data_IF_551707648646
#
_entry.id   IF_551707648646
#
_cell.length_a   1.000
_cell.length_b   1.000
_cell.length_c   1.000
_cell.angle_alpha   90.00
_cell.angle_beta   90.00
_cell.angle_gamma   90.00
#
_symmetry.space_group_name_H-M   'P 1'
#
loop_
_entity.id
_entity.type
_entity.pdbx_description
1 polymer ?
#
# COMPACT_ATOMS: atom_id res chain seq x y z
N UNK A 1 -8.65 36.02 7.24
CA UNK A 1 -8.25 35.91 5.73
C UNK A 1 -7.84 34.36 5.56
N UNK A 2 -9.13 33.57 4.95
CA UNK A 2 -8.95 32.09 4.70
C UNK A 2 -8.96 32.06 3.44
N UNK A 3 -7.74 32.05 2.80
CA UNK A 3 -6.87 31.66 1.73
C UNK A 3 -7.43 30.26 1.69
N UNK A 4 -8.10 29.61 0.73
CA UNK A 4 -8.40 28.34 0.45
C UNK A 4 -6.97 28.39 -1.08
N UNK A 5 -6.41 27.70 -0.13
CA UNK A 5 -5.10 26.50 -0.78
C UNK A 5 -5.63 25.52 -1.00
N UNK A 6 -6.77 25.18 -1.58
CA UNK A 6 -7.40 24.46 -2.46
C UNK A 6 -6.26 23.59 -3.13
N UNK A 7 -4.85 23.49 -2.91
CA UNK A 7 -4.35 22.77 -3.84
C UNK A 7 -5.46 21.42 -4.45
N UNK A 8 -5.59 20.99 -5.22
CA UNK A 8 -7.00 20.35 -5.84
C UNK A 8 -6.18 18.84 -5.67
N UNK A 9 -6.28 18.19 -4.47
CA UNK A 9 -6.60 16.99 -3.81
C UNK A 9 -6.88 16.03 -4.50
N UNK A 10 -5.89 15.18 -5.61
CA UNK A 10 -6.58 13.91 -5.83
C UNK A 10 -7.23 12.99 -5.02
N UNK A 11 -8.35 12.91 -4.46
CA UNK A 11 -8.82 11.85 -3.76
C UNK A 11 -10.43 10.92 -4.07
N UNK A 12 -10.36 9.85 -3.42
CA UNK A 12 -11.53 8.74 -3.69
C UNK A 12 -12.98 9.34 -2.77
N UNK A 13 -13.96 9.69 -3.81
CA UNK A 13 -14.93 10.33 -3.04
C UNK A 13 -16.09 9.33 -1.72
N UNK A 14 -16.86 9.71 -0.66
CA UNK A 14 -16.96 8.85 -0.11
C UNK A 14 -18.03 7.95 -0.91
N UNK A 15 -18.82 8.80 -1.76
CA UNK A 15 -19.85 7.93 -2.64
C UNK A 15 -19.26 6.41 -2.94
N UNK A 16 -17.62 6.29 -3.38
CA UNK A 16 -17.14 5.48 -3.97
C UNK A 16 -16.68 4.23 -2.69
N UNK A 17 -15.98 5.07 -1.60
CA UNK A 17 -15.68 4.25 -0.50
C UNK A 17 -17.35 2.93 0.00
N UNK A 18 -18.61 3.99 -0.06
CA UNK A 18 -19.31 3.11 0.28
C UNK A 18 -19.93 2.03 -1.02
N UNK A 19 -19.70 1.92 -1.82
CA UNK A 19 -19.81 1.26 -3.21
C UNK A 19 -18.35 0.06 -3.03
N UNK A 20 -17.54 0.30 -2.57
CA UNK A 20 -16.30 -0.74 -2.25
C UNK A 20 -16.95 -1.76 -1.23
N UNK A 21 -17.66 -0.79 0.01
CA UNK A 21 -17.89 -1.84 0.98
C UNK A 21 -18.77 -2.89 0.17
N UNK A 22 -20.69 -2.16 -0.35
CA UNK A 22 -21.30 -2.95 -0.74
C UNK A 22 -21.04 -3.91 -1.69
N UNK A 23 -19.69 -3.89 -2.48
CA UNK A 23 -19.14 -4.79 -3.16
C UNK A 23 -18.55 -6.17 -2.79
N UNK A 24 -18.30 -5.46 -1.46
CA UNK A 24 -17.40 -6.31 -1.03
C UNK A 24 -18.24 -7.35 0.30
N UNK A 25 -19.42 -6.52 0.94
CA UNK A 25 -20.20 -7.40 1.27
C UNK A 25 -20.61 -8.82 0.14
N UNK A 26 -21.03 -8.37 -1.31
CA UNK A 26 -21.46 -9.30 -2.47
C UNK A 26 -20.92 -9.97 -2.10
N UNK A 27 -19.63 -9.95 -2.35
CA UNK A 27 -18.50 -10.97 -2.25
C UNK A 27 -18.31 -12.13 -0.91
N UNK A 28 -18.41 -11.87 0.12
CA UNK A 28 -19.01 -12.02 1.20
C UNK A 28 -19.62 -13.07 1.25
N UNK A 29 -21.13 -12.77 1.07
CA UNK A 29 -22.08 -13.41 0.66
C UNK A 29 -21.82 -14.83 -0.21
N UNK A 30 -21.42 -14.44 -1.15
CA UNK A 30 -21.01 -15.13 -2.25
C UNK A 30 -20.36 -16.44 -1.89
N UNK A 31 -19.44 -15.83 -0.77
CA UNK A 31 -18.14 -17.01 -0.55
C UNK A 31 -18.84 -17.91 0.89
N UNK A 32 -20.35 -17.61 1.18
CA UNK A 32 -20.65 -18.13 2.31
C UNK A 32 -20.45 -17.67 3.45
N UNK A 33 -19.67 -16.55 3.85
CA UNK A 33 -18.80 -15.87 5.10
C UNK A 33 -20.02 -15.12 5.52
N UNK A 34 -20.24 -15.08 7.24
CA UNK A 34 -21.12 -14.36 7.35
C UNK A 34 -20.55 -12.51 7.76
N UNK A 35 -19.21 -12.46 7.98
CA UNK A 35 -18.72 -11.18 7.75
C UNK A 35 -16.92 -11.31 7.55
N UNK A 36 -16.19 -10.26 7.67
CA UNK A 36 -14.80 -10.51 7.70
C UNK A 36 -14.31 -9.74 8.08
N UNK A 37 -13.16 -10.15 8.30
CA UNK A 37 -12.29 -8.74 9.54
C UNK A 37 -10.94 -8.54 8.63
N UNK A 38 -10.84 -7.36 8.10
CA UNK A 38 -9.70 -6.96 7.05
C UNK A 38 -9.10 -6.28 8.10
N UNK A 39 -7.66 -6.56 7.85
CA UNK A 39 -6.67 -6.28 9.03
C UNK A 39 -5.35 -5.32 7.97
N UNK A 40 -4.64 -4.40 8.58
CA UNK A 40 -3.59 -3.87 8.39
C UNK A 40 -2.73 -3.26 9.31
N UNK A 41 -1.72 -3.30 9.08
CA UNK A 41 -0.59 -2.16 9.83
C UNK A 41 0.21 -0.92 9.22
N UNK A 42 0.75 -0.90 9.61
CA UNK A 42 1.22 0.90 9.25
C UNK A 42 1.94 0.42 7.25
N UNK A 43 2.73 -0.68 7.37
CA UNK A 43 3.42 -0.94 6.14
C UNK A 43 2.53 -1.88 4.88
N UNK A 44 1.82 -2.22 5.55
CA UNK A 44 0.73 -2.93 4.76
C UNK A 44 -0.70 -2.35 4.94
N UNK A 45 -1.17 -1.27 4.69
CA UNK A 45 -1.99 -0.52 4.49
C UNK A 45 -3.39 -0.54 3.64
N UNK A 46 -3.09 -1.23 2.57
CA UNK A 46 -4.14 -1.23 1.42
C UNK A 46 -5.14 -1.64 1.24
N UNK A 47 -5.42 -2.67 2.42
CA UNK A 47 -7.03 -3.61 2.65
C UNK A 47 -7.79 -2.35 3.40
N UNK A 48 -7.60 -1.58 4.40
CA UNK A 48 -8.12 -1.37 5.38
C UNK A 48 -8.44 0.10 5.02
N UNK A 49 -7.35 0.67 4.16
CA UNK A 49 -7.35 2.17 3.59
C UNK A 49 -8.39 2.05 2.56
N UNK A 50 -8.14 0.97 1.56
CA UNK A 50 -9.08 0.98 0.54
C UNK A 50 -10.80 1.36 0.41
N UNK A 51 -11.32 0.52 2.33
CA UNK A 51 -12.52 0.62 2.50
C UNK A 51 -12.90 1.69 3.53
N UNK A 52 -11.63 2.19 3.84
CA UNK A 52 -11.97 3.27 4.84
C UNK A 52 -11.40 4.41 4.78
N UNK A 53 -10.61 4.61 4.22
CA UNK A 53 -9.54 6.09 3.54
C UNK A 53 -8.27 6.26 5.06
N UNK A 54 -8.53 5.48 6.20
CA UNK A 54 -7.87 4.95 7.19
C UNK A 54 -6.37 4.39 6.52
N UNK A 55 -5.37 5.22 7.51
CA UNK A 55 -4.03 4.44 7.47
C UNK A 55 -3.45 4.56 8.51
N UNK A 56 -3.15 3.52 9.47
CA UNK A 56 -2.78 3.43 10.85
C UNK A 56 -1.41 4.22 10.57
N UNK A 57 -1.33 4.27 11.75
CA UNK A 57 0.49 5.14 11.96
C UNK A 57 1.16 3.65 13.12
N UNK A 58 1.33 4.04 14.35
CA UNK A 58 2.31 2.77 14.78
C UNK A 58 1.35 2.49 14.96
N UNK A 59 0.20 2.02 15.29
CA UNK A 59 -0.66 1.00 16.38
C UNK A 59 -1.48 0.22 14.55
N UNK A 60 -1.93 -0.99 14.79
CA UNK A 60 -2.59 -1.43 14.03
C UNK A 60 -3.88 -1.07 13.49
N UNK A 61 -4.97 -1.46 12.68
CA UNK A 61 -6.19 -1.22 12.45
C UNK A 61 -7.03 -2.47 11.46
N UNK A 62 -8.46 -2.63 11.82
CA UNK A 62 -9.05 -3.50 10.90
C UNK A 62 -10.19 -3.00 10.42
N UNK A 63 -11.05 -3.29 9.74
CA UNK A 63 -12.27 -3.05 9.39
C UNK A 63 -13.03 -4.28 9.64
N UNK A 64 -13.75 -4.45 10.08
CA UNK A 64 -15.03 -5.46 10.38
C UNK A 64 -16.51 -5.24 9.61
N UNK A 65 -16.05 -6.33 8.79
CA UNK A 65 -17.44 -6.13 7.30
C UNK A 65 -18.29 -7.08 7.52
N UNK A 66 -19.42 -7.14 8.30
CA UNK A 66 -20.99 -8.13 8.13
C UNK A 66 -21.62 -8.29 6.86
N UNK A 67 -21.79 -9.28 6.05
CA UNK A 67 -22.04 -9.49 4.81
C UNK A 67 -23.43 -8.24 4.76
N UNK A 68 -24.46 -8.30 6.23
CA UNK A 68 -25.33 -7.54 6.03
C UNK A 68 -25.12 -6.51 7.26
N UNK A 69 -25.34 -5.24 7.15
CA UNK A 69 -25.69 -4.34 8.27
C UNK A 69 -24.36 -3.56 7.86
N UNK A 70 -24.14 -2.68 8.94
CA UNK A 70 -23.00 -1.45 8.73
C UNK A 70 -21.34 -1.98 8.92
N UNK A 71 -20.29 -1.96 8.33
CA UNK A 71 -19.15 -1.75 8.98
C UNK A 71 -18.84 -1.04 10.28
N UNK A 72 -17.86 -1.58 10.87
CA UNK A 72 -17.09 -1.25 11.81
C UNK A 72 -15.73 -0.95 11.39
N UNK A 73 -15.18 0.16 11.50
CA UNK A 73 -13.47 0.67 12.16
C UNK A 73 -12.71 0.28 13.33
N UNK A 74 -11.90 -0.51 13.59
CA UNK A 74 -11.48 -1.38 14.55
C UNK A 74 -9.83 -0.08 14.87
N UNK A 75 -9.49 0.18 15.56
CA UNK A 75 -8.22 1.15 15.98
C UNK A 75 -7.91 0.68 17.27
N UNK A 76 -6.49 1.01 17.07
CA UNK A 76 -5.95 0.90 18.46
C UNK A 76 -6.16 2.04 19.64
N UNK A 77 -6.04 1.55 20.92
CA UNK A 77 -6.02 2.47 22.06
C UNK A 77 -5.85 4.52 21.65
N UNK A 78 -5.40 5.11 21.00
CA UNK A 78 -4.71 6.20 20.16
C UNK A 78 -5.36 6.74 19.54
N UNK A 79 -5.93 5.91 18.71
CA UNK A 79 -6.21 6.29 16.43
C UNK A 79 -7.55 6.56 16.52
N UNK A 80 -8.60 6.79 17.68
CA UNK A 80 -9.96 7.15 17.23
C UNK A 80 -10.31 8.64 17.15
N UNK A 81 -9.54 9.39 17.77
CA UNK A 81 -9.64 10.97 16.97
C UNK A 81 -9.25 10.85 15.69
N UNK A 82 -7.94 10.49 15.17
CA UNK A 82 -7.41 10.32 13.54
C UNK A 82 -8.56 10.22 13.03
N UNK A 83 -8.62 8.42 13.03
CA UNK A 83 -9.63 7.57 12.23
C UNK A 83 -11.04 8.69 12.25
N UNK A 84 -11.75 8.88 13.13
CA UNK A 84 -13.06 9.92 12.77
C UNK A 84 -12.84 11.15 11.94
N UNK A 85 -11.47 11.51 11.96
CA UNK A 85 -11.05 12.62 10.96
C UNK A 85 -11.28 12.11 9.46
N UNK A 86 -10.48 11.19 9.18
CA UNK A 86 -9.91 10.49 8.08
C UNK A 86 -10.89 9.46 7.64
N UNK A 87 -12.14 9.29 7.98
CA UNK A 87 -12.53 7.71 7.91
C UNK A 87 -13.72 8.32 7.56
N UNK A 88 -14.78 8.14 6.38
CA UNK A 88 -16.03 8.41 6.65
C UNK A 88 -17.47 7.42 7.56
N UNK A 89 -16.44 6.32 8.31
CA UNK A 89 -17.36 5.12 9.22
C UNK A 89 -17.83 6.34 9.99
N UNK A 90 -19.06 6.20 10.46
CA UNK A 90 -19.49 6.65 11.56
C UNK A 90 -19.08 5.37 13.01
N UNK A 91 -19.48 4.39 12.66
CA UNK A 91 -18.99 3.06 13.92
C UNK A 91 -17.55 3.09 13.80
N UNK A 92 -17.21 3.55 15.19
CA UNK A 92 -15.35 3.95 15.17
C UNK A 92 -15.37 2.70 16.47
N UNK A 93 -14.68 1.81 16.69
CA UNK A 93 -14.31 1.11 18.00
C UNK A 93 -12.89 0.43 18.65
N UNK A 94 -12.06 0.88 19.57
CA UNK A 94 -11.49 0.98 20.13
C UNK A 94 -11.05 -1.12 20.64
N UNK A 95 -9.87 -1.37 20.66
CA UNK A 95 -9.55 -2.94 21.02
C UNK A 95 -8.31 -2.75 21.22
N UNK A 96 -8.12 -3.40 22.14
CA UNK A 96 -6.70 -3.43 22.64
C UNK A 96 -5.69 -4.43 21.48
N UNK A 97 -6.40 -5.15 21.17
CA UNK A 97 -5.53 -6.17 20.04
C UNK A 97 -4.87 -5.56 18.80
N UNK A 98 -5.45 -4.06 19.05
CA UNK A 98 -4.95 -2.98 17.46
C UNK A 98 -3.83 -1.91 18.22
N UNK A 99 -3.18 -2.35 19.54
CA UNK A 99 -2.25 -1.41 19.54
C UNK A 99 -1.00 -2.00 18.89
N UNK A 100 -0.29 -0.75 19.40
CA UNK A 100 1.05 -1.11 19.01
C UNK A 100 2.37 -2.24 19.29
N UNK A 101 3.37 -2.63 18.19
CA UNK A 101 4.21 -3.88 18.85
C UNK A 101 4.77 -4.06 20.05
N UNK A 102 5.06 -3.17 20.47
CA UNK A 102 5.08 -2.88 22.51
C UNK A 102 4.26 -3.70 23.49
N UNK A 103 3.23 -3.74 22.71
CA UNK A 103 2.24 -3.84 23.57
C UNK A 103 2.10 -3.41 24.93
N UNK A 104 1.66 -1.84 25.11
CA UNK A 104 0.87 -0.91 26.21
C UNK A 104 0.09 -1.67 26.92
N UNK A 105 0.26 -1.43 28.47
CA UNK A 105 -1.54 -2.20 28.90
C UNK A 105 -2.35 -0.59 28.89
N UNK A 106 -2.17 0.20 28.51
CA UNK A 106 -3.20 1.22 28.02
C UNK A 106 -3.86 1.68 29.36
N UNK A 107 -3.72 1.81 30.49
CA UNK A 107 -4.47 2.68 31.70
C UNK A 107 -5.49 3.12 31.58
N UNK A 108 -6.09 3.43 32.13
CA UNK A 108 -7.68 4.38 32.30
C UNK A 108 -7.95 4.53 30.91
N UNK A 109 -7.71 3.63 29.60
CA UNK A 109 -8.73 3.20 28.47
C UNK A 109 -9.93 2.19 28.69
N UNK A 110 -10.61 2.46 28.16
CA UNK A 110 -11.35 1.84 27.49
C UNK A 110 -11.37 0.51 26.21
N UNK A 111 -12.13 -0.76 26.13
CA UNK A 111 -11.43 -1.14 25.04
C UNK A 111 -12.85 -2.01 25.26
N UNK A 112 -13.47 -2.06 24.15
CA UNK A 112 -14.51 -3.25 23.96
C UNK A 112 -13.99 -4.84 23.65
N UNK A 113 -14.52 -6.11 23.71
CA UNK A 113 -14.08 -7.37 22.64
C UNK A 113 -14.60 -7.00 21.92
N UNK A 114 -14.09 -8.34 20.98
CA UNK A 114 -14.87 -9.06 19.90
C UNK A 114 -16.55 -9.52 20.09
N UNK A 115 -16.47 -9.92 21.95
CA UNK A 115 -17.66 -10.62 22.15
C UNK A 115 -18.46 -9.03 22.39
N UNK A 116 -18.44 -8.05 23.06
CA UNK A 116 -18.86 -6.95 22.48
C UNK A 116 -19.13 -6.36 21.53
N UNK A 117 -18.70 -6.31 20.30
CA UNK A 117 -18.55 -6.13 19.46
C UNK A 117 -19.64 -7.17 18.76
N UNK A 118 -19.90 -8.03 18.57
CA UNK A 118 -20.64 -8.55 17.98
C UNK A 118 -21.80 -8.39 19.02
N UNK A 119 -22.61 -8.47 20.06
CA UNK A 119 -23.42 -7.78 20.98
C UNK A 119 -24.19 -6.50 20.86
N UNK A 120 -22.95 -5.08 20.75
CA UNK A 120 -23.47 -4.12 20.21
C UNK A 120 -24.05 -4.20 18.79
N UNK A 121 -23.46 -4.45 18.45
CA UNK A 121 -24.02 -4.17 16.64
C UNK A 121 -25.06 -5.32 16.10
N UNK A 122 -25.34 -6.12 16.99
CA UNK A 122 -26.52 -7.63 16.29
C UNK A 122 -26.20 -8.41 15.64
N UNK A 123 -24.74 -8.85 15.80
CA UNK A 123 -24.05 -9.70 14.90
C UNK A 123 -23.66 -11.20 15.37
N UNK A 124 -24.27 -11.21 17.18
CA UNK A 124 -24.43 -12.76 17.55
C UNK A 124 -24.81 -13.97 16.41
N UNK A 125 -25.12 -13.84 15.70
CA UNK A 125 -25.21 -14.61 14.26
C UNK A 125 -24.57 -15.28 13.96
N UNK A 126 -23.42 -14.48 13.54
CA UNK A 126 -22.13 -14.83 13.13
C UNK A 126 -21.49 -16.08 13.26
N UNK A 127 -21.31 -16.78 12.32
CA UNK A 127 -20.78 -18.33 12.41
C UNK A 127 -19.60 -18.77 11.78
N UNK A 128 -19.22 -18.02 10.46
CA UNK A 128 -17.78 -17.81 10.10
C UNK A 128 -17.93 -17.06 9.50
N UNK A 129 -16.19 -16.31 10.26
CA UNK A 129 -15.52 -15.26 10.25
C UNK A 129 -14.13 -15.23 9.06
N UNK A 130 -14.39 -14.58 7.85
CA UNK A 130 -13.05 -14.46 6.31
C UNK A 130 -11.98 -13.40 7.38
N UNK A 131 -11.04 -13.72 6.98
CA UNK A 131 -9.79 -13.08 7.66
C UNK A 131 -9.18 -12.46 6.14
N UNK A 132 -8.92 -11.04 6.31
CA UNK A 132 -8.32 -10.43 4.73
C UNK A 132 -7.18 -10.06 5.41
N UNK A 133 -6.14 -9.81 4.58
CA UNK A 133 -4.85 -9.57 5.33
C UNK A 133 -4.13 -10.74 6.17
N UNK A 134 -4.50 -11.83 5.95
CA UNK A 134 -4.17 -13.30 6.54
C UNK A 134 -2.82 -13.90 7.19
N UNK A 135 -1.77 -12.74 5.90
CA UNK A 135 -0.48 -13.25 6.06
C UNK A 135 0.17 -11.91 7.20
N UNK A 136 -0.56 -10.69 7.53
CA UNK A 136 -0.28 -10.07 8.07
C UNK A 136 -0.75 -9.81 9.49
N UNK A 137 -1.66 -10.38 9.88
CA UNK A 137 -2.81 -10.36 10.91
C UNK A 137 -1.91 -10.94 12.42
N UNK A 138 -1.81 -10.16 12.97
CA UNK A 138 -1.11 -10.56 14.00
C UNK A 138 -1.79 -11.49 15.07
N UNK A 139 -0.58 -12.30 15.35
CA UNK A 139 -1.18 -13.51 16.58
C UNK A 139 -2.26 -13.07 18.17
N UNK A 140 -1.94 -11.53 18.44
CA UNK A 140 -2.89 -11.17 19.38
C UNK A 140 -4.12 -11.23 18.78
N UNK A 141 -4.36 -10.98 17.92
CA UNK A 141 -5.90 -10.43 16.78
C UNK A 141 -6.07 -11.98 16.70
N UNK A 142 -5.43 -12.53 16.21
CA UNK A 142 -6.37 -14.27 15.79
C UNK A 142 -6.09 -14.61 17.06
N UNK A 143 -5.32 -14.89 17.89
CA UNK A 143 -5.54 -16.05 19.54
C UNK A 143 -6.59 -14.96 20.41
N UNK A 144 -7.02 -13.73 20.27
CA UNK A 144 -8.59 -13.12 20.72
C UNK A 144 -9.78 -13.34 20.59
N UNK A 145 -9.96 -13.72 18.63
CA UNK A 145 -10.54 -13.70 18.23
C UNK A 145 -11.34 -15.39 18.88
N UNK A 146 -10.01 -16.04 18.94
CA UNK A 146 -10.08 -17.76 19.33
C UNK A 146 -10.88 -18.18 20.44
N UNK A 147 -10.41 -17.46 21.13
CA UNK A 147 -10.83 -17.45 22.95
C UNK A 147 -12.11 -16.55 23.01
N UNK A 148 -12.44 -15.37 22.41
CA UNK A 148 -13.73 -14.59 22.63
C UNK A 148 -14.72 -15.14 21.67
N UNK A 149 -14.33 -15.99 20.35
CA UNK A 149 -15.53 -16.37 19.86
C UNK A 149 -15.35 -17.51 19.57
N UNK A 150 -15.31 -18.59 20.17
CA UNK A 150 -14.71 -20.19 20.06
C UNK A 150 -15.58 -20.70 19.30
N UNK A 151 -16.78 -20.33 18.49
CA UNK A 151 -17.80 -21.03 18.23
C UNK A 151 -17.81 -20.96 16.38
N UNK A 152 -17.11 -19.79 16.68
CA UNK A 152 -16.64 -18.54 15.08
C UNK A 152 -15.61 -19.64 14.28
N UNK A 153 -16.21 -20.49 12.95
CA UNK A 153 -15.13 -21.02 12.11
C UNK A 153 -14.44 -19.77 11.52
N UNK A 154 -13.09 -19.69 11.67
CA UNK A 154 -12.11 -18.29 11.43
C UNK A 154 -11.41 -19.04 9.84
N UNK A 155 -11.45 -18.34 8.53
CA UNK A 155 -10.79 -18.92 7.56
C UNK A 155 -10.38 -17.84 6.73
N UNK A 156 -9.39 -18.29 6.15
CA UNK A 156 -8.25 -17.11 4.81
C UNK A 156 -9.59 -16.56 4.02
N UNK A 157 -9.74 -15.34 3.57
CA UNK A 157 -10.56 -14.55 3.26
C UNK A 157 -10.27 -13.73 2.14
N UNK A 158 -8.62 -13.58 1.68
CA UNK A 158 -7.80 -12.46 0.69
C UNK A 158 -8.79 -12.71 -0.42
N UNK A 159 -9.69 -13.11 -1.48
CA UNK A 159 -9.54 -13.42 -2.53
C UNK A 159 -11.33 -12.74 -2.46
N UNK A 160 -12.05 -12.62 -1.16
CA UNK A 160 -13.44 -11.58 -1.00
C UNK A 160 -13.04 -10.18 -1.57
N UNK A 161 -11.68 -9.85 -1.36
CA UNK A 161 -11.71 -8.59 -1.62
C UNK A 161 -10.26 -8.18 -2.57
N UNK A 162 -9.48 -9.19 -2.61
CA UNK A 162 -8.36 -8.43 -3.57
C UNK A 162 -8.62 -8.22 -5.29
N UNK A 163 -10.24 -8.85 -5.89
CA UNK A 163 -10.40 -8.28 -7.22
C UNK A 163 -10.82 -7.15 -6.93
N UNK A 164 -11.77 -6.58 -6.41
CA UNK A 164 -11.97 -5.21 -6.23
C UNK A 164 -11.21 -4.50 -6.45
N UNK A 165 -9.57 -4.94 -6.18
CA UNK A 165 -8.48 -3.59 -6.00
C UNK A 165 -7.73 -3.91 -7.63
N UNK A 166 -8.18 -4.91 -8.41
CA UNK A 166 -7.77 -5.39 -9.57
C UNK A 166 -7.67 -4.34 -10.84
N UNK A 167 -9.27 -3.99 -11.00
CA UNK A 167 -9.78 -2.82 -11.51
C UNK A 167 -9.83 -1.97 -11.54
N UNK A 168 -9.38 -0.74 -11.50
CA UNK A 168 -9.04 0.64 -11.14
C UNK A 168 -10.39 1.57 -11.32
N UNK A 169 -10.89 2.43 -10.82
CA UNK A 169 -11.97 3.14 -11.12
C UNK A 169 -10.95 4.35 -12.11
N UNK A 170 -11.79 5.65 -12.28
CA UNK A 170 -11.30 6.67 -12.44
C UNK A 170 -10.51 7.91 -11.43
N UNK A 171 -11.27 7.15 -10.55
CA UNK A 171 -10.56 8.40 -9.42
C UNK A 171 -9.25 7.92 -9.07
N UNK A 172 -9.36 6.25 -8.56
CA UNK A 172 -8.24 6.17 -8.41
C UNK A 172 -6.87 5.73 -9.06
N UNK A 173 -7.29 5.77 -10.45
CA UNK A 173 -6.36 5.95 -11.67
C UNK A 173 -5.86 7.66 -11.95
N UNK A 174 -6.71 8.25 -11.44
CA UNK A 174 -6.50 9.81 -11.18
C UNK A 174 -5.30 9.97 -10.15
N UNK A 175 -5.75 9.44 -9.01
CA UNK A 175 -4.61 9.11 -8.02
C UNK A 175 -3.13 8.73 -8.09
N UNK A 176 -3.30 7.36 -9.34
CA UNK A 176 -2.00 7.02 -9.49
C UNK A 176 -1.35 7.73 -10.34
N UNK A 177 -2.51 8.31 -11.90
CA UNK A 177 -1.37 9.52 -12.62
C UNK A 177 -0.63 11.13 -11.90
N UNK A 178 -1.77 11.32 -10.89
CA UNK A 178 -1.19 12.32 -9.49
C UNK A 178 0.54 11.83 -9.37
N UNK A 179 0.46 10.79 -8.81
CA UNK A 179 1.59 9.95 -8.21
C UNK A 179 2.63 9.99 -9.06
N UNK A 180 2.49 9.40 -10.30
CA UNK A 180 3.56 9.42 -11.50
C UNK A 180 4.35 11.07 -11.66
N UNK A 181 3.13 11.71 -11.75
CA UNK A 181 3.68 13.09 -11.94
C UNK A 181 4.62 14.08 -11.03
N UNK A 182 4.65 13.54 -9.78
CA UNK A 182 5.19 13.69 -8.89
C UNK A 182 6.07 13.27 -8.59
N UNK A 183 6.40 11.48 -8.95
CA UNK A 183 7.62 11.09 -9.56
C UNK A 183 8.51 11.58 -10.45
N UNK A 184 7.80 11.96 -11.78
CA UNK A 184 8.89 12.72 -12.60
C UNK A 184 9.57 13.75 -12.25
N UNK A 185 8.83 14.96 -11.63
CA UNK A 185 9.20 16.13 -11.30
C UNK A 185 10.46 15.57 -10.02
N UNK A 186 10.36 14.92 -9.31
CA UNK A 186 11.34 14.21 -8.18
C UNK A 186 13.01 13.35 -9.36
N UNK A 187 12.35 13.07 -9.85
CA UNK A 187 13.20 12.30 -10.95
C UNK A 187 14.13 13.24 -12.03
N UNK A 188 13.29 14.17 -12.35
CA UNK A 188 14.17 15.38 -13.10
C UNK A 188 14.89 15.74 -12.00
N UNK A 189 14.42 16.14 -10.94
CA UNK A 189 15.27 17.23 -10.19
C UNK A 189 16.28 16.35 -9.47
N UNK A 190 16.64 14.90 -9.34
CA UNK A 190 17.84 14.27 -8.98
C UNK A 190 18.83 14.01 -10.58
N UNK A 191 18.29 14.15 -11.68
CA UNK A 191 18.72 14.00 -12.51
C UNK A 191 19.94 15.06 -13.08
N UNK A 192 19.10 16.51 -12.82
CA UNK A 192 20.09 17.46 -12.54
C UNK A 192 20.63 18.08 -11.26
N UNK A 193 20.34 17.39 -10.29
CA UNK A 193 20.95 17.94 -9.33
C UNK A 193 22.26 16.77 -9.04
N UNK A 194 21.93 15.50 -9.25
CA UNK A 194 23.12 14.72 -9.16
C UNK A 194 24.78 14.68 -9.19
N UNK A 195 25.39 14.44 -8.79
CA UNK A 195 26.82 14.78 -9.39
C UNK A 195 27.78 13.87 -8.85
N UNK A 196 29.00 13.34 -9.41
CA UNK A 196 30.41 12.55 -8.42
C UNK A 196 30.55 13.21 -7.27
N UNK A 197 30.97 12.37 -6.48
CA UNK A 197 31.18 12.61 -4.87
C UNK A 197 29.66 12.33 -4.02
N UNK A 198 28.64 13.03 -5.06
CA UNK A 198 27.47 12.39 -3.71
C UNK A 198 27.35 10.75 -3.37
N UNK A 199 26.80 10.66 -2.28
CA UNK A 199 26.22 9.45 -1.69
C UNK A 199 25.09 9.29 -2.00
N UNK A 200 24.48 7.57 -2.37
CA UNK A 200 23.16 7.38 -2.24
C UNK A 200 21.70 7.78 -1.19
N UNK A 201 22.33 7.97 -0.58
CA UNK A 201 21.05 8.67 0.58
C UNK A 201 21.08 10.31 -0.13
N UNK A 202 22.49 10.91 -0.17
CA UNK A 202 22.06 12.39 -0.35
C UNK A 202 20.94 12.55 -2.19
N UNK A 203 21.41 11.52 -3.17
CA UNK A 203 20.01 11.82 -3.95
C UNK A 203 18.72 11.05 -3.32
N UNK A 204 18.65 9.89 -2.51
CA UNK A 204 17.05 9.70 -1.78
C UNK A 204 16.68 11.11 -1.60
N UNK A 205 18.29 11.94 -0.77
CA UNK A 205 17.32 12.80 -0.20
C UNK A 205 16.47 13.99 -0.96
N UNK A 206 17.18 14.51 -2.44
CA UNK A 206 16.27 14.81 -3.61
C UNK A 206 15.24 14.70 -3.77
N UNK A 207 15.03 13.30 -4.29
CA UNK A 207 13.66 12.57 -4.29
C UNK A 207 12.62 12.79 -3.39
N UNK A 208 12.91 12.53 -2.18
CA UNK A 208 12.24 12.87 -0.46
C UNK A 208 11.74 14.03 -0.92
N UNK A 209 12.85 15.09 -1.27
CA UNK A 209 12.11 16.97 -1.08
C UNK A 209 11.46 17.63 -2.15
N UNK A 210 11.55 16.53 -3.10
CA UNK A 210 10.63 17.05 -3.88
C UNK A 210 9.06 16.07 -4.18
N UNK A 211 9.21 14.90 -4.14
CA UNK A 211 7.84 14.20 -3.68
C UNK A 211 6.82 15.22 -2.71
N UNK A 212 7.36 15.93 -1.61
CA UNK A 212 6.62 16.28 -0.24
C UNK A 212 6.52 18.03 -0.41
N UNK A 213 7.34 18.40 -1.39
CA UNK A 213 7.12 19.70 -1.47
C UNK A 213 5.98 19.81 -2.84
N UNK A 214 5.97 18.75 -3.80
CA UNK A 214 5.06 18.34 -4.46
C UNK A 214 3.26 17.70 -4.43
N UNK A 215 3.10 17.49 -3.01
CA UNK A 215 2.13 17.12 -2.52
C UNK A 215 1.88 15.60 -2.23
N UNK A 216 3.01 14.93 -2.20
CA UNK A 216 2.93 13.72 -2.38
C UNK A 216 3.10 13.12 -0.50
N UNK A 217 2.07 12.36 -0.14
CA UNK A 217 1.58 12.04 0.95
C UNK A 217 2.69 11.80 1.64
N UNK A 218 3.23 10.11 1.32
CA UNK A 218 4.72 9.68 1.63
C UNK A 218 5.42 9.01 0.40
N UNK A 219 6.22 8.69 0.38
CA UNK A 219 6.99 7.57 -0.79
C UNK A 219 5.88 6.40 -0.71
N UNK A 220 5.97 5.89 -2.00
CA UNK A 220 5.57 5.30 -2.80
C UNK A 220 5.67 3.57 -2.03
N UNK A 221 6.59 3.10 -1.74
CA UNK A 221 7.51 2.33 -1.30
C UNK A 221 8.98 3.03 -1.11
N UNK A 222 9.73 1.85 -0.17
CA UNK A 222 11.32 2.56 0.03
C UNK A 222 11.68 2.83 -1.09
N UNK A 223 12.22 3.89 -1.38
CA UNK A 223 12.91 4.63 -2.34
C UNK A 223 14.64 3.86 -2.14
N UNK A 224 15.27 3.78 -3.22
CA UNK A 224 16.41 3.45 -3.79
C UNK A 224 17.45 3.97 -4.78
N UNK A 225 18.32 4.51 -4.70
CA UNK A 225 19.74 4.88 -5.82
C UNK A 225 20.39 3.55 -4.72
N UNK A 226 21.10 3.01 -5.97
CA UNK A 226 22.28 1.89 -5.62
C UNK A 226 23.07 2.79 -6.90
N UNK A 227 24.48 2.66 -6.98
CA UNK A 227 25.34 2.74 -7.96
C UNK A 227 26.76 1.61 -8.06
N UNK A 228 27.23 1.48 -9.00
CA UNK A 228 28.27 0.66 -8.65
C UNK A 228 28.07 -0.52 -8.70
N UNK A 229 28.96 -1.65 -7.95
CA UNK A 229 28.76 -2.94 -7.23
C UNK A 229 26.92 -3.07 -6.68
N UNK A 230 26.77 -2.16 -6.35
CA UNK A 230 25.20 -2.32 -5.36
C UNK A 230 24.04 -2.17 -6.24
N UNK A 231 24.46 -2.01 -7.44
CA UNK A 231 23.09 -2.16 -8.52
C UNK A 231 22.94 -3.89 -9.00
N UNK A 232 23.82 -4.77 -8.73
CA UNK A 232 24.11 -6.09 -8.87
C UNK A 232 23.02 -6.73 -7.88
N UNK A 233 22.35 -5.70 -6.70
CA UNK A 233 21.11 -5.83 -5.70
C UNK A 233 20.27 -6.41 -6.20
N UNK A 234 19.46 -6.59 -6.04
CA UNK A 234 17.68 -6.92 -6.84
C UNK A 234 16.91 -6.18 -5.66
N UNK A 235 17.21 -6.30 -3.97
CA UNK A 235 16.60 -5.92 -3.30
C UNK A 235 17.80 -5.54 -2.12
N UNK A 236 17.73 -4.04 -1.66
CA UNK A 236 18.68 -3.26 -1.31
C UNK A 236 18.29 -2.53 -0.45
N UNK A 237 18.86 -1.40 0.25
CA UNK A 237 18.58 -0.04 0.74
C UNK A 237 20.18 0.88 0.05
N UNK A 238 19.52 2.01 0.24
CA UNK A 238 20.77 3.41 0.17
C UNK A 238 21.66 2.90 0.92
N UNK A 239 22.88 3.68 0.57
CA UNK A 239 23.99 3.76 1.54
C UNK A 239 24.84 4.82 1.15
N UNK A 240 26.07 4.64 1.80
CA UNK A 240 26.73 5.88 1.86
C UNK A 240 27.80 5.40 1.02
N UNK A 241 27.47 4.41 0.02
CA UNK A 241 28.71 4.74 -1.39
C UNK A 241 28.29 5.70 -2.07
N UNK A 242 29.65 6.60 -2.59
CA UNK A 242 29.65 7.34 -3.88
C UNK A 242 29.43 7.50 -5.25
N UNK A 243 28.28 7.60 -5.66
CA UNK A 243 28.31 8.28 -7.36
C UNK A 243 29.65 8.54 -7.83
N UNK A 244 30.16 7.95 -8.96
CA UNK A 244 31.25 8.11 -9.69
C UNK A 244 30.61 7.80 -11.36
N UNK A 245 31.39 8.16 -12.07
CA UNK A 245 30.95 8.42 -13.37
C UNK A 245 31.44 6.86 -14.12
N UNK A 246 30.88 6.59 -15.26
CA UNK A 246 30.83 5.68 -16.08
C UNK A 246 30.53 4.03 -15.47
N UNK A 247 29.74 4.28 -14.42
CA UNK A 247 28.87 3.10 -13.26
C UNK A 247 27.33 3.27 -13.98
N UNK A 248 26.73 2.18 -13.84
CA UNK A 248 25.38 2.47 -13.57
C UNK A 248 24.70 2.76 -12.68
N UNK A 249 23.83 3.56 -12.46
CA UNK A 249 23.07 4.36 -11.44
C UNK A 249 21.58 3.64 -11.52
N UNK A 250 20.99 2.90 -10.56
CA UNK A 250 19.53 2.79 -10.33
C UNK A 250 18.84 3.41 -9.42
N UNK A 251 18.14 3.77 -10.26
CA UNK A 251 16.77 4.67 -9.02
C UNK A 251 15.39 3.86 -9.23
N UNK A 252 15.22 3.41 -7.67
CA UNK A 252 13.43 3.52 -8.00
C UNK A 252 12.78 4.38 -7.06
N UNK A 253 12.23 5.23 -7.72
CA UNK A 253 10.93 6.50 -7.06
C UNK A 253 9.92 6.50 -7.36
N UNK A 254 9.30 6.33 -6.04
CA UNK A 254 8.07 6.27 -6.20
C UNK A 254 7.01 7.66 -5.30
N UNK A 255 6.33 7.96 -5.63
CA UNK A 255 5.30 9.03 -4.83
C UNK A 255 3.94 8.15 -4.22
N UNK A 256 3.26 8.59 -3.40
CA UNK A 256 1.94 8.41 -2.52
C UNK A 256 0.93 9.18 -2.95
N UNK A 257 0.12 9.63 -3.57
CA UNK A 257 -1.03 10.06 -3.44
C UNK A 257 -2.53 9.15 -3.21
N UNK A 258 -2.94 9.45 -1.97
CA UNK A 258 -4.64 8.88 -1.05
C UNK A 258 -4.38 7.78 -1.56
N UNK A 259 -3.11 7.02 -0.85
CA UNK A 259 -3.18 5.61 -0.92
C UNK A 259 -2.60 5.02 -1.90
N UNK A 260 -2.24 5.71 -3.00
CA UNK A 260 -1.73 5.36 -4.54
C UNK A 260 -0.36 5.81 -4.54
N UNK A 261 0.03 4.55 -5.24
CA UNK A 261 1.36 4.40 -5.25
C UNK A 261 1.75 4.98 -7.00
N UNK A 262 2.95 5.29 -6.90
CA UNK A 262 3.58 5.26 -8.17
C UNK A 262 5.14 4.25 -8.20
N UNK A 263 5.24 4.06 -8.82
CA UNK A 263 6.94 3.19 -9.37
C UNK A 263 7.65 3.15 -10.27
N UNK A 264 9.09 4.12 -10.52
CA UNK A 264 9.33 4.64 -11.58
C UNK A 264 11.11 3.94 -11.08
N UNK A 265 11.40 2.66 -11.94
CA UNK A 265 12.61 2.17 -11.99
C UNK A 265 13.30 2.74 -13.28
N UNK A 266 14.75 3.59 -13.34
CA UNK A 266 15.29 4.14 -14.33
C UNK A 266 16.93 3.69 -13.95
N UNK A 267 17.31 3.02 -14.57
CA UNK A 267 19.13 3.07 -14.94
C UNK A 267 19.38 3.86 -15.90
N UNK A 268 20.66 4.84 -15.12
CA UNK A 268 21.43 5.31 -16.00
C UNK A 268 22.43 5.96 -15.90
N UNK A 269 23.55 6.54 -16.16
CA UNK A 269 25.30 6.59 -15.75
C UNK A 269 25.16 8.42 -16.13
N UNK A 270 26.58 8.76 -15.71
CA UNK A 270 26.94 9.87 -15.57
C UNK A 270 28.24 9.30 -16.30
N UNK A 271 28.45 10.09 -17.93
CA UNK A 271 29.26 9.74 -18.77
C UNK A 271 29.12 8.20 -19.84
N UNK A 272 30.28 7.66 -20.53
CA UNK A 272 29.70 7.05 -20.75
C UNK A 272 29.90 5.73 -19.86
N UNK A 273 29.05 4.51 -20.54
CA UNK A 273 29.37 3.58 -20.12
C UNK A 273 29.80 2.41 -20.55
N UNK A 274 30.72 1.30 -20.08
CA UNK A 274 32.04 0.21 -20.66
C UNK A 274 31.10 -0.39 -21.23
N UNK A 275 31.34 -0.78 -22.83
CA UNK A 275 29.87 -1.71 -23.71
C UNK A 275 29.51 -2.42 -22.70
N UNK A 276 30.00 -3.74 -22.58
CA UNK A 276 29.07 -4.75 -21.88
C UNK A 276 27.85 -4.08 -20.83
N UNK A 277 28.19 -3.06 -19.89
CA UNK A 277 27.23 -2.31 -19.17
C UNK A 277 26.12 -1.83 -20.47
N UNK A 278 26.71 -1.35 -20.94
CA UNK A 278 25.64 -0.37 -22.25
C UNK A 278 24.64 -1.19 -22.82
N UNK A 279 25.74 -2.20 -23.53
CA UNK A 279 24.35 -3.47 -24.19
C UNK A 279 23.49 -4.52 -22.87
N UNK A 280 23.89 -4.35 -21.61
CA UNK A 280 22.75 -4.92 -20.69
C UNK A 280 21.91 -4.12 -20.26
N UNK A 281 22.16 -2.54 -20.43
CA UNK A 281 20.61 -1.58 -20.07
C UNK A 281 20.22 -1.54 -21.36
N UNK A 282 20.67 -1.21 -23.02
CA UNK A 282 20.08 -1.39 -24.37
C UNK A 282 19.06 -2.71 -23.83
N UNK A 283 19.62 -3.97 -23.76
CA UNK A 283 18.56 -5.31 -23.85
C UNK A 283 17.78 -5.46 -22.84
N UNK A 284 17.63 -4.42 -21.65
CA UNK A 284 17.05 -4.21 -20.40
C UNK A 284 16.08 -3.46 -20.91
N UNK A 285 16.02 -2.24 -22.06
CA UNK A 285 15.12 -1.32 -22.88
C UNK A 285 14.57 -2.13 -23.73
N UNK A 286 14.72 -3.11 -24.42
CA UNK A 286 14.27 -4.24 -25.12
C UNK A 286 13.51 -4.49 -24.87
N UNK A 287 13.99 -5.45 -23.68
CA UNK A 287 13.06 -6.75 -22.97
C UNK A 287 11.55 -6.05 -22.44
N UNK A 288 12.00 -4.79 -21.82
CA UNK A 288 11.12 -3.71 -21.10
C UNK A 288 9.87 -3.77 -22.04
N UNK A 289 9.89 -3.08 -23.21
CA UNK A 289 9.11 -2.73 -24.22
C UNK A 289 8.71 -4.05 -24.83
N UNK A 290 9.12 -4.78 -25.20
CA UNK A 290 8.95 -6.50 -25.75
C UNK A 290 7.50 -6.89 -24.24
N UNK A 291 8.13 -7.08 -23.55
CA UNK A 291 7.03 -7.13 -22.23
C UNK A 291 5.61 -6.83 -22.45
N UNK A 292 5.71 -5.36 -22.66
CA UNK A 292 4.46 -3.72 -22.72
C UNK A 292 3.91 -4.76 -24.18
N UNK A 293 4.26 -5.31 -25.02
CA UNK A 293 4.06 -5.24 -26.22
C UNK A 293 2.78 -6.44 -25.94
N UNK A 294 3.04 -7.67 -25.10
CA UNK A 294 3.00 -8.61 -24.69
C UNK A 294 1.80 -8.71 -23.95
N UNK A 295 1.64 -7.45 -23.17
CA UNK A 295 0.54 -7.68 -22.01
C UNK A 295 -1.02 -7.08 -23.09
N UNK A 296 -2.09 -7.88 -22.71
CA UNK A 296 -2.87 -7.36 -23.46
C UNK A 296 -4.34 -8.24 -22.62
N UNK A 297 -5.66 -7.64 -23.03
CA UNK A 297 -6.87 -8.00 -21.94
C UNK A 297 -7.31 -9.13 -22.44
N UNK A 298 -7.84 -9.93 -21.65
CA UNK A 298 -7.94 -11.57 -21.67
C UNK A 298 -6.77 -12.60 -21.50
N UNK A 299 -5.41 -11.83 -21.72
CA UNK A 299 -4.27 -13.34 -21.23
C UNK A 299 -3.70 -12.91 -19.73
N UNK A 300 -3.66 -14.11 -19.49
CA UNK A 300 -3.22 -14.69 -18.15
C UNK A 300 -1.79 -13.94 -17.91
N UNK A 301 -1.53 -13.37 -17.09
CA UNK A 301 -0.66 -12.80 -16.32
C UNK A 301 0.68 -13.77 -16.36
N UNK A 302 0.64 -15.12 -15.95
CA UNK A 302 1.56 -16.11 -16.13
C UNK A 302 2.24 -16.62 -17.43
N UNK A 303 1.26 -16.20 -18.41
CA UNK A 303 1.42 -16.60 -19.76
C UNK A 303 2.26 -15.62 -20.79
N UNK A 304 1.91 -14.21 -19.89
CA UNK A 304 2.89 -12.79 -20.16
C UNK A 304 4.44 -13.40 -19.62
N UNK A 305 4.47 -13.74 -18.72
CA UNK A 305 5.91 -14.39 -17.67
C UNK A 305 6.64 -15.40 -19.01
N UNK A 306 5.82 -16.85 -19.69
CA UNK A 306 6.27 -17.61 -19.96
C UNK A 306 6.49 -17.10 -21.34
N UNK A 307 5.66 -16.13 -22.00
CA UNK A 307 6.04 -15.54 -23.70
C UNK A 307 7.35 -15.14 -23.33
N UNK A 308 7.62 -13.95 -22.44
CA UNK A 308 8.92 -12.99 -22.16
C UNK A 308 10.32 -14.62 -21.72
N UNK A 309 10.05 -15.37 -21.02
CA UNK A 309 11.49 -16.31 -20.98
C UNK A 309 11.67 -16.68 -21.99
N UNK A 310 10.60 -16.92 -22.89
CA UNK A 310 10.73 -17.61 -24.39
C UNK A 310 11.79 -17.13 -25.14
N UNK A 311 11.49 -15.69 -25.25
CA UNK A 311 11.97 -15.19 -26.35
C UNK A 311 13.18 -14.38 -25.57
N UNK A 312 13.74 -14.26 -24.23
CA UNK A 312 14.60 -13.92 -23.70
C UNK A 312 16.06 -15.18 -24.08
N UNK A 313 15.13 -16.40 -23.87
CA UNK A 313 16.55 -17.72 -24.25
C UNK A 313 16.81 -17.80 -25.83
#
# INVERSE_FOLDING_TARGET
MKKNCIMNTTTIPTSEFKERIRKFQANIKKEGLDACLVHATESDMAFVRYLSEYWPVFETAAVFVPAQGEAILLVGPESDLYASQRSFFKNIEKLIEYRESAEPDAPGMSFITYKDLLEKYDLQHIRKLGIVGWAITPLPVYTSLKEQLPNVEIVKADMTLWPLRFVKSENELACMRKAYQISELAVEAILNEIKPGMTELQVIGIAQREIYKHGGEYEGHSLYCFCGESTNNAISRPGHNTIVENEVIQLNIGARVSGYSSSVGLPFSIGPLPERKRRLIEFGLEAHKKTIGMIAAGKPAGQVVNDYENWVK
#
